data_IF_492065462737
#
_entry.id   IF_492065462737
#
_cell.length_a   1.000
_cell.length_b   1.000
_cell.length_c   1.000
_cell.angle_alpha   90.00
_cell.angle_beta   90.00
_cell.angle_gamma   90.00
#
_symmetry.space_group_name_H-M   'P 1'
#
loop_
_entity.id
_entity.type
_entity.pdbx_description
1 polymer ?
#
# COMPACT_ATOMS: atom_id res chain seq x y z
N UNK A 1 4.19 0.29 10.41
CA UNK A 1 3.86 -0.31 9.13
C UNK A 1 3.19 -0.49 8.00
N UNK A 2 3.60 -0.19 6.27
CA UNK A 2 3.17 -0.28 5.17
C UNK A 2 3.09 -1.54 4.85
N UNK A 3 1.94 -1.85 5.49
CA UNK A 3 0.96 -3.35 5.20
C UNK A 3 -0.58 -2.88 4.12
N UNK A 4 -0.99 -3.65 3.76
CA UNK A 4 -2.38 -3.09 2.90
C UNK A 4 -3.51 -3.41 3.97
N UNK A 5 -3.65 -4.59 4.68
CA UNK A 5 -4.13 -4.90 5.81
C UNK A 5 -3.20 -5.14 7.00
N UNK A 6 -3.69 -4.83 8.22
CA UNK A 6 -3.50 -5.31 9.72
C UNK A 6 -4.78 -6.39 10.72
N UNK A 7 -3.99 -6.86 11.20
CA UNK A 7 -5.55 -8.00 11.95
C UNK A 7 -5.73 -7.24 13.55
N UNK A 8 -6.70 -6.38 13.81
CA UNK A 8 -6.69 -6.58 15.34
C UNK A 8 -6.90 -7.53 15.94
N UNK A 9 -6.41 -7.82 16.91
CA UNK A 9 -6.99 -8.70 17.86
C UNK A 9 -7.92 -8.22 19.34
N UNK A 10 -8.91 -9.07 19.21
CA UNK A 10 -9.57 -8.19 20.70
C UNK A 10 -9.71 -9.42 21.82
N UNK A 11 -8.48 -8.67 22.83
CA UNK A 11 -9.20 -9.56 23.93
C UNK A 11 -9.50 -8.97 24.79
N UNK A 12 -10.67 -9.53 25.42
CA UNK A 12 -11.25 -9.41 27.01
C UNK A 12 -10.73 -9.34 28.24
N UNK A 13 -10.48 -8.60 28.92
CA UNK A 13 -9.86 -7.94 30.38
C UNK A 13 -11.01 -8.25 31.58
N UNK A 14 -10.41 -9.63 32.31
CA UNK A 14 -11.63 -9.98 33.54
C UNK A 14 -11.08 -9.38 34.54
N UNK A 15 -11.60 -8.70 35.55
CA UNK A 15 -11.26 -8.93 36.97
C UNK A 15 -10.98 -10.30 37.58
N UNK A 16 -9.97 -9.88 38.54
CA UNK A 16 -9.45 -11.22 39.13
C UNK A 16 -10.32 -12.21 40.11
N UNK A 17 -11.19 -11.47 39.82
CA UNK A 17 -12.32 -12.26 41.56
C UNK A 17 -13.87 -12.10 40.62
N UNK A 18 -13.91 -11.43 39.08
CA UNK A 18 -14.95 -12.16 38.11
C UNK A 18 -15.17 -13.96 37.86
N UNK A 19 -16.04 -14.72 38.53
CA UNK A 19 -16.21 -15.69 38.10
C UNK A 19 -17.56 -16.21 36.98
N UNK A 20 -18.32 -14.56 36.93
CA UNK A 20 -19.30 -14.68 36.03
C UNK A 20 -20.07 -13.29 35.41
N UNK A 21 -18.88 -12.64 35.56
CA UNK A 21 -19.00 -11.43 34.89
C UNK A 21 -18.46 -11.33 33.24
N UNK A 22 -18.99 -9.84 32.85
CA UNK A 22 -18.59 -9.69 31.64
C UNK A 22 -17.07 -9.31 31.71
N UNK A 23 -16.49 -8.88 30.30
CA UNK A 23 -14.96 -8.49 30.55
C UNK A 23 -15.26 -6.62 31.31
N UNK A 24 -14.33 -6.63 31.63
CA UNK A 24 -14.45 -5.38 32.53
C UNK A 24 -13.46 -4.23 31.43
N UNK A 25 -12.98 -4.93 30.50
CA UNK A 25 -12.31 -4.27 29.09
C UNK A 25 -11.58 -4.98 28.23
N UNK A 26 -11.24 -4.17 27.15
CA UNK A 26 -10.69 -4.78 25.88
C UNK A 26 -9.65 -4.50 26.21
N UNK A 27 -8.47 -4.98 25.24
CA UNK A 27 -6.98 -4.97 24.70
C UNK A 27 -7.00 -5.22 23.10
N UNK A 28 -6.78 -4.34 22.83
CA UNK A 28 -6.60 -4.43 20.93
C UNK A 28 -5.20 -4.47 20.98
N UNK A 29 -4.65 -5.92 19.61
CA UNK A 29 -3.81 -5.91 19.31
C UNK A 29 -3.65 -6.15 17.81
N UNK A 30 -2.52 -4.68 17.31
CA UNK A 30 -2.54 -5.03 15.97
C UNK A 30 -1.32 -5.78 15.51
N UNK A 31 -1.68 -6.52 14.77
CA UNK A 31 -0.37 -7.80 14.33
C UNK A 31 -0.29 -7.57 12.81
N UNK A 32 0.37 -8.08 12.37
CA UNK A 32 0.82 -8.25 11.03
C UNK A 32 0.34 -9.43 9.87
N UNK A 33 -0.74 -9.94 11.03
CA UNK A 33 -1.71 -11.74 10.25
C UNK A 33 -1.84 -11.95 11.06
N UNK A 34 -2.18 -13.34 11.09
CA UNK A 34 -2.69 -14.68 12.19
C UNK A 34 -1.91 -15.38 12.68
N UNK A 35 -0.69 -15.01 12.11
CA UNK A 35 0.67 -15.89 12.60
C UNK A 35 1.84 -15.25 13.06
N UNK A 36 1.02 -14.04 14.06
CA UNK A 36 2.07 -13.28 14.67
C UNK A 36 1.88 -13.32 16.20
N UNK A 37 2.18 -14.65 16.45
CA UNK A 37 2.33 -14.99 17.58
C UNK A 37 3.12 -14.19 18.93
N UNK A 38 4.29 -13.09 18.75
CA UNK A 38 4.53 -12.66 19.37
C UNK A 38 3.68 -11.19 19.70
N UNK A 39 2.53 -10.67 18.88
CA UNK A 39 2.03 -9.77 18.81
C UNK A 39 1.86 -9.01 20.51
N UNK A 40 1.61 -10.17 21.68
CA UNK A 40 1.54 -9.70 23.04
C UNK A 40 2.67 -8.82 23.89
N UNK A 41 3.54 -8.89 22.63
CA UNK A 41 4.93 -8.29 23.41
C UNK A 41 4.80 -6.89 23.38
N UNK A 42 3.33 -6.29 22.27
CA UNK A 42 3.76 -4.74 21.99
C UNK A 42 2.59 -3.76 23.10
N UNK A 43 2.82 -2.46 22.70
CA UNK A 43 1.68 -1.96 23.76
C UNK A 43 0.49 -2.66 22.53
N UNK A 44 -0.78 -2.71 23.80
CA UNK A 44 -2.14 -2.84 23.15
C UNK A 44 -2.55 -1.45 23.06
N UNK A 45 -3.29 -1.31 22.15
CA UNK A 45 -4.48 0.02 21.80
C UNK A 45 -5.72 -0.25 23.14
N UNK A 46 -6.20 1.01 23.06
CA UNK A 46 -7.53 1.48 23.49
C UNK A 46 -8.17 1.41 22.24
N UNK A 47 -9.86 1.14 22.50
CA UNK A 47 -10.83 1.28 21.50
C UNK A 47 -10.45 3.26 20.75
N UNK A 48 -10.41 3.82 21.82
CA UNK A 48 -10.14 5.45 21.18
C UNK A 48 -9.29 5.48 20.55
N UNK A 49 -8.14 5.21 20.82
CA UNK A 49 -6.75 5.04 20.13
C UNK A 49 -6.93 4.02 18.48
N UNK A 50 -7.61 3.18 18.60
CA UNK A 50 -8.17 2.67 17.31
C UNK A 50 -9.10 3.39 16.64
N UNK A 51 -10.14 4.45 16.88
CA UNK A 51 -10.80 4.79 16.46
C UNK A 51 -10.73 6.32 15.96
N UNK A 52 -9.43 6.94 16.29
CA UNK A 52 -8.62 7.72 15.98
C UNK A 52 -7.31 7.41 14.45
N UNK A 53 -7.22 6.36 14.40
CA UNK A 53 -6.59 5.75 13.23
C UNK A 53 -7.05 5.93 12.03
N UNK A 54 -6.46 7.20 11.33
CA UNK A 54 -6.58 7.84 10.14
C UNK A 54 -6.48 6.93 9.01
N UNK A 55 -6.82 7.09 7.94
CA UNK A 55 -6.00 6.27 6.55
C UNK A 55 -6.48 4.22 6.35
N UNK A 56 -7.18 4.32 8.14
CA UNK A 56 -7.55 2.79 7.88
C UNK A 56 -9.56 2.67 8.07
N UNK A 57 -10.05 1.67 7.21
CA UNK A 57 -11.30 1.49 7.14
C UNK A 57 -11.39 -0.10 8.07
N UNK A 58 -13.01 0.01 8.67
CA UNK A 58 -13.19 -1.59 9.50
C UNK A 58 -13.27 -2.31 8.03
N UNK A 59 -12.45 -3.31 8.21
CA UNK A 59 -12.76 -4.14 7.27
C UNK A 59 -13.47 -5.37 7.56
N UNK A 60 -13.41 -7.27 7.74
CA UNK A 60 -13.92 -7.75 7.56
C UNK A 60 -13.65 -8.17 9.30
N UNK A 61 -14.82 -9.14 9.95
CA UNK A 61 -14.52 -10.16 11.46
C UNK A 61 -13.54 -11.23 11.14
N UNK A 62 -12.82 -11.23 11.82
CA UNK A 62 -12.04 -12.97 11.49
C UNK A 62 -11.97 -13.39 13.22
N UNK A 63 -12.15 -14.44 12.92
CA UNK A 63 -11.76 -15.46 14.28
C UNK A 63 -11.18 -16.64 14.32
N UNK A 64 -10.21 -16.81 15.09
CA UNK A 64 -9.15 -18.18 15.72
C UNK A 64 -9.15 -18.98 16.67
N UNK A 65 -8.30 -19.70 16.92
CA UNK A 65 -8.06 -20.22 17.92
C UNK A 65 -7.48 -19.12 19.10
N UNK A 66 -7.32 -18.17 18.78
CA UNK A 66 -6.39 -16.99 19.67
C UNK A 66 -7.92 -16.26 19.86
N UNK A 67 -9.04 -16.09 19.48
CA UNK A 67 -10.13 -15.48 19.78
C UNK A 67 -10.43 -14.53 18.66
N UNK A 68 -11.35 -13.67 18.95
CA UNK A 68 -11.90 -12.57 18.19
C UNK A 68 -11.01 -11.69 17.57
N UNK A 69 -11.31 -10.88 16.49
CA UNK A 69 -10.70 -9.82 15.61
C UNK A 69 -11.24 -9.44 14.65
N UNK A 70 -10.80 -8.10 14.13
CA UNK A 70 -10.97 -7.33 12.68
C UNK A 70 -10.14 -6.95 11.89
N UNK A 71 -9.79 -6.94 10.34
CA UNK A 71 -9.27 -6.77 10.02
C UNK A 71 -9.27 -4.96 9.60
N UNK A 72 -8.15 -4.13 9.55
CA UNK A 72 -8.01 -2.78 9.45
C UNK A 72 -7.47 -2.90 7.80
N UNK A 73 -8.21 -2.78 7.01
CA UNK A 73 -7.91 -1.94 5.69
C UNK A 73 -7.37 -0.52 5.13
N UNK A 74 -6.54 -0.76 4.36
CA UNK A 74 -5.72 0.70 3.94
C UNK A 74 -6.75 1.26 3.18
N UNK A 75 -7.12 2.53 3.57
CA UNK A 75 -8.07 3.33 2.49
C UNK A 75 -6.89 4.59 1.94
N UNK A 76 -7.73 4.57 0.31
CA UNK A 76 -7.23 5.32 -0.11
C UNK A 76 -7.23 6.76 -0.72
N UNK A 77 -8.20 7.42 1.07
CA UNK A 77 -8.20 8.55 1.34
C UNK A 77 -7.20 8.92 2.14
N UNK A 78 -5.77 8.70 2.49
CA UNK A 78 -5.32 9.08 3.18
C UNK A 78 -3.59 8.42 2.35
N UNK A 79 -2.61 8.98 2.83
CA UNK A 79 -1.23 8.47 1.77
C UNK A 79 -0.67 7.71 3.09
N UNK A 80 0.05 6.54 2.40
CA UNK A 80 0.98 5.68 3.47
C UNK A 80 1.92 6.46 4.51
N UNK A 81 1.67 5.93 5.99
CA UNK A 81 2.43 6.63 7.01
C UNK A 81 3.66 6.62 6.39
N UNK A 82 4.46 7.87 6.81
CA UNK A 82 5.73 8.51 5.99
C UNK A 82 6.02 8.19 5.13
N UNK A 83 4.84 8.27 4.15
CA UNK A 83 5.03 8.56 2.57
C UNK A 83 5.07 10.03 1.97
N UNK A 84 5.73 10.87 1.75
CA UNK A 84 5.67 11.95 1.35
C UNK A 84 5.83 12.19 -0.31
N UNK A 85 4.40 12.60 -0.53
CA UNK A 85 3.74 12.53 -2.12
C UNK A 85 4.44 14.50 -2.29
N UNK A 86 5.15 14.58 -3.55
CA UNK A 86 5.04 16.01 -3.91
C UNK A 86 4.73 15.82 -5.92
N UNK A 87 4.51 16.83 -6.18
CA UNK A 87 3.59 16.63 -7.35
C UNK A 87 4.89 18.11 -8.00
N UNK A 88 4.99 17.80 -9.22
CA UNK A 88 5.48 18.79 -10.04
C UNK A 88 5.03 18.95 -11.06
N UNK A 89 4.03 19.57 -11.63
CA UNK A 89 3.21 19.89 -12.86
C UNK A 89 3.95 21.25 -13.67
N UNK A 90 3.57 20.54 -15.05
CA UNK A 90 4.54 21.51 -15.68
C UNK A 90 2.91 20.91 -17.09
N UNK A 91 2.86 21.80 -18.43
CA UNK A 91 2.32 22.15 -19.61
C UNK A 91 1.94 20.76 -20.41
N UNK A 92 3.36 20.09 -20.49
CA UNK A 92 3.06 19.20 -21.20
C UNK A 92 3.51 18.16 -20.38
N UNK A 93 3.78 17.90 -18.91
CA UNK A 93 3.91 16.73 -18.47
C UNK A 93 3.32 17.07 -16.83
N UNK A 94 3.42 15.87 -15.66
CA UNK A 94 3.34 15.86 -14.69
C UNK A 94 4.27 15.05 -13.67
N UNK A 95 4.76 15.30 -12.47
CA UNK A 95 5.59 14.16 -12.17
C UNK A 95 5.22 14.20 -10.47
N UNK A 96 4.82 13.24 -10.21
CA UNK A 96 4.69 12.96 -9.13
C UNK A 96 5.75 11.88 -8.20
N UNK A 97 6.40 12.72 -7.14
CA UNK A 97 7.36 11.69 -6.54
C UNK A 97 7.24 11.69 -4.67
N UNK A 98 7.25 10.05 -4.63
CA UNK A 98 7.01 9.31 -3.59
C UNK A 98 8.24 8.85 -2.86
N UNK A 99 8.20 9.92 -1.28
CA UNK A 99 9.63 9.45 -0.51
C UNK A 99 8.88 9.29 0.44
N UNK A 100 9.86 8.29 0.99
CA UNK A 100 9.89 7.40 2.28
C UNK A 100 11.33 7.54 3.06
N UNK A 101 11.81 8.39 4.34
CA UNK A 101 12.72 8.28 5.21
C UNK A 101 13.70 9.23 4.39
N UNK A 102 13.47 10.15 3.13
CA UNK A 102 13.73 11.49 2.63
C UNK A 102 14.33 10.65 0.89
N UNK A 103 14.47 9.01 1.00
CA UNK A 103 14.67 9.08 0.14
C UNK A 103 13.21 8.40 -1.08
N UNK A 104 13.66 8.71 -2.29
CA UNK A 104 12.89 8.84 -3.44
C UNK A 104 12.36 7.22 -3.79
N UNK A 105 11.41 6.48 -3.56
CA UNK A 105 11.17 5.47 -3.70
C UNK A 105 10.24 5.09 -4.79
N UNK A 106 9.29 6.00 -5.06
CA UNK A 106 8.85 5.80 -6.72
C UNK A 106 8.81 7.25 -7.20
N UNK A 107 8.27 6.80 -8.58
CA UNK A 107 8.05 8.30 -9.54
C UNK A 107 6.98 8.33 -10.04
N UNK A 108 5.81 8.41 -10.45
CA UNK A 108 4.90 8.83 -11.55
C UNK A 108 5.07 9.51 -12.53
N UNK A 109 5.44 9.68 -13.64
CA UNK A 109 5.31 10.66 -14.75
C UNK A 109 4.20 10.31 -15.68
N UNK A 110 3.39 11.67 -15.83
CA UNK A 110 1.93 11.34 -16.65
C UNK A 110 2.48 12.15 -18.42
N UNK A 111 2.08 11.77 -19.24
CA UNK A 111 1.92 12.61 -20.55
C UNK A 111 0.97 14.06 -20.50
N UNK A 112 1.57 14.93 -20.36
CA UNK A 112 0.77 16.10 -20.58
C UNK A 112 -0.04 16.47 -18.99
N UNK A 113 -1.46 17.23 -19.45
CA UNK A 113 -2.24 17.80 -18.07
C UNK A 113 -2.24 16.65 -17.28
N UNK A 114 -1.92 16.73 -15.85
CA UNK A 114 -2.11 15.85 -14.33
C UNK A 114 -3.53 15.60 -14.56
N UNK A 115 -4.47 14.46 -14.78
CA UNK A 115 -5.45 13.97 -14.54
C UNK A 115 -5.65 12.75 -13.11
N UNK A 116 -4.56 12.54 -12.82
CA UNK A 116 -4.36 11.56 -11.57
C UNK A 116 -5.61 12.49 -10.51
N UNK A 117 -6.10 11.89 -9.73
CA UNK A 117 -6.96 11.58 -8.71
C UNK A 117 -5.98 12.05 -7.36
N UNK A 118 -6.18 12.17 -6.17
CA UNK A 118 -5.37 12.11 -4.99
C UNK A 118 -5.77 10.43 -4.46
N UNK A 119 -6.54 9.84 -5.05
CA UNK A 119 -6.73 8.36 -4.46
C UNK A 119 -5.92 7.69 -4.86
N UNK A 120 -5.75 7.79 -6.63
CA UNK A 120 -4.73 7.04 -7.19
C UNK A 120 -2.65 7.00 -6.29
N UNK A 121 -2.58 8.64 -5.91
CA UNK A 121 -1.95 8.66 -5.80
C UNK A 121 -1.24 8.51 -4.22
N UNK A 122 -2.28 8.16 -3.34
CA UNK A 122 -3.07 7.29 -2.15
C UNK A 122 -2.54 5.55 -2.25
N UNK A 123 -3.06 5.46 -3.52
CA UNK A 123 -2.75 3.84 -3.18
C UNK A 123 -1.36 3.42 -3.59
N UNK A 124 -1.12 4.25 -4.77
CA UNK A 124 0.33 3.82 -4.62
C UNK A 124 1.57 4.19 -3.88
N UNK A 125 1.29 5.19 -2.99
CA UNK A 125 2.03 5.54 -1.49
C UNK A 125 1.94 4.21 -0.36
N UNK A 126 0.52 3.41 -0.71
CA UNK A 126 0.55 2.15 0.28
C UNK A 126 0.96 1.14 -0.33
N UNK A 127 1.70 0.96 -1.16
CA UNK A 127 2.52 0.07 -2.28
C UNK A 127 4.21 0.30 -1.79
N UNK A 128 4.38 1.55 -1.46
CA UNK A 128 5.58 1.96 -1.07
C UNK A 128 6.47 1.25 -0.01
N UNK A 129 7.77 0.84 -0.07
CA UNK A 129 8.59 0.36 0.82
C UNK A 129 8.65 1.13 2.19
N UNK A 130 8.50 0.37 3.23
CA UNK A 130 8.69 1.22 4.32
C UNK A 130 10.03 1.84 4.38
N UNK A 131 10.60 2.54 5.60
CA UNK A 131 12.04 3.46 5.94
C UNK A 131 13.27 2.23 5.50
N UNK A 132 13.17 0.73 5.76
CA UNK A 132 14.17 0.00 5.82
C UNK A 132 14.54 -0.77 4.40
N UNK A 133 13.28 -0.71 3.62
CA UNK A 133 13.49 -0.59 1.95
C UNK A 133 13.51 1.01 1.34
N UNK A 134 13.77 1.80 2.11
CA UNK A 134 13.75 3.43 1.15
C UNK A 134 15.17 3.97 0.94
N UNK A 135 16.25 2.76 0.20
CA UNK A 135 17.35 3.12 -0.28
C UNK A 135 17.85 3.41 -1.87
N UNK A 136 19.12 3.71 -2.03
CA UNK A 136 19.72 3.97 -3.04
C UNK A 136 20.23 2.42 -3.68
N UNK A 137 20.30 1.17 -2.98
CA UNK A 137 20.38 -0.10 -3.41
C UNK A 137 19.43 -1.02 -4.65
N UNK A 138 19.90 -1.85 -4.86
CA UNK A 138 19.46 -2.77 -5.87
C UNK A 138 18.16 -2.95 -5.59
N UNK A 139 16.86 -3.13 -7.08
CA UNK A 139 15.68 -3.85 -6.89
C UNK A 139 15.70 -5.29 -6.18
N UNK A 140 15.11 -6.64 -5.75
CA UNK A 140 15.48 -7.47 -5.54
C UNK A 140 14.71 -8.22 -6.54
N UNK A 141 13.73 -7.91 -7.48
CA UNK A 141 13.09 -8.47 -8.53
C UNK A 141 13.90 -8.54 -9.78
N UNK A 142 13.26 -10.14 -10.51
CA UNK A 142 14.45 -10.39 -11.39
C UNK A 142 13.23 -9.90 -12.57
N UNK A 143 13.88 -10.38 -13.26
CA UNK A 143 13.12 -10.03 -15.14
C UNK A 143 12.23 -11.41 -15.26
N UNK A 144 12.54 -12.56 -14.72
CA UNK A 144 11.89 -13.50 -14.59
C UNK A 144 10.38 -13.17 -14.29
N UNK A 145 10.57 -12.66 -13.37
CA UNK A 145 9.41 -12.41 -12.23
C UNK A 145 8.01 -10.62 -13.06
N UNK A 146 8.46 -10.37 -14.25
CA UNK A 146 7.99 -9.70 -15.26
C UNK A 146 5.91 -9.75 -15.71
N UNK A 147 6.19 -11.43 -15.91
CA UNK A 147 4.83 -11.81 -16.34
C UNK A 147 3.78 -11.51 -14.86
N UNK A 148 4.27 -11.97 -13.70
CA UNK A 148 3.37 -11.59 -12.34
C UNK A 148 3.34 -10.23 -11.88
N UNK A 149 4.25 -9.40 -12.04
CA UNK A 149 4.05 -8.32 -11.61
C UNK A 149 3.40 -7.20 -12.67
N UNK A 150 3.02 -7.77 -14.15
CA UNK A 150 2.42 -7.25 -15.00
C UNK A 150 1.05 -6.78 -14.94
N UNK A 151 0.29 -5.51 -14.95
CA UNK A 151 -1.16 -5.41 -14.73
C UNK A 151 -1.63 -6.32 -16.05
N UNK A 152 -2.92 -6.61 -15.86
CA UNK A 152 -3.81 -6.76 -17.03
C UNK A 152 -4.04 -5.56 -17.59
N UNK A 153 -4.21 -5.93 -18.99
CA UNK A 153 -4.74 -5.41 -20.13
C UNK A 153 -6.06 -4.90 -19.48
N UNK A 154 -6.44 -3.40 -19.77
CA UNK A 154 -8.23 -2.50 -19.37
C UNK A 154 -8.35 -1.64 -21.16
N UNK A 155 -9.06 -2.33 -21.39
CA UNK A 155 -9.67 -1.78 -22.59
C UNK A 155 -8.54 -1.57 -23.84
N UNK A 156 -8.30 -0.63 -24.40
CA UNK A 156 -7.45 0.13 -25.08
C UNK A 156 -5.68 0.29 -24.51
N UNK A 157 -5.60 -0.10 -23.14
CA UNK A 157 -4.80 0.12 -22.18
C UNK A 157 -3.88 -0.90 -22.34
N UNK A 158 -2.66 -0.87 -22.81
CA UNK A 158 -1.72 -2.17 -22.67
C UNK A 158 -0.30 -1.62 -21.22
N UNK A 159 0.22 -2.95 -20.67
CA UNK A 159 0.75 -2.49 -19.67
C UNK A 159 2.14 -3.20 -19.84
N UNK A 160 3.38 -2.80 -19.63
CA UNK A 160 5.12 -3.23 -19.83
C UNK A 160 5.58 -2.57 -18.43
N UNK A 161 6.14 -4.14 -18.01
CA UNK A 161 7.15 -4.00 -16.74
C UNK A 161 8.41 -4.22 -17.59
N UNK A 162 9.77 -3.13 -17.65
CA UNK A 162 10.62 -2.97 -17.60
C UNK A 162 11.13 -3.19 -16.04
N UNK A 163 12.33 -4.25 -16.11
CA UNK A 163 13.51 -4.90 -14.98
C UNK A 163 15.08 -4.05 -15.00
N UNK A 164 15.32 -3.17 -14.53
CA UNK A 164 16.63 -2.50 -14.47
C UNK A 164 17.73 -3.22 -12.97
N UNK A 165 18.97 -3.40 -12.97
CA UNK A 165 19.70 -3.37 -11.55
C UNK A 165 19.19 -2.19 -10.38
N UNK A 166 18.44 -1.25 -10.90
CA UNK A 166 18.20 0.07 -9.63
C UNK A 166 16.72 0.47 -9.98
N UNK A 167 15.89 -0.23 -10.81
CA UNK A 167 14.68 0.82 -10.96
C UNK A 167 13.78 -0.66 -11.79
N UNK A 168 12.65 -0.49 -11.53
CA UNK A 168 11.39 -1.01 -11.79
C UNK A 168 10.71 -0.13 -12.81
N UNK A 169 10.50 -0.26 -14.28
CA UNK A 169 9.45 0.62 -14.36
C UNK A 169 8.33 -0.14 -15.32
N UNK A 170 7.06 0.44 -14.65
CA UNK A 170 5.59 0.01 -15.27
C UNK A 170 5.28 1.30 -15.90
N UNK A 171 5.06 1.05 -17.34
CA UNK A 171 4.33 1.89 -18.33
C UNK A 171 2.75 1.31 -19.12
N UNK A 172 2.18 2.49 -19.18
CA UNK A 172 1.10 2.46 -19.27
C UNK A 172 1.19 3.11 -21.03
N UNK A 173 0.43 2.17 -21.83
CA UNK A 173 0.16 2.49 -23.38
C UNK A 173 -1.26 2.73 -24.10
N UNK A 174 -1.85 3.38 -24.80
CA UNK A 174 -3.19 3.58 -25.74
C UNK A 174 -2.10 2.94 -26.72
N UNK A 175 -3.46 2.06 -27.30
CA UNK A 175 -3.39 1.95 -29.03
C UNK A 175 -2.13 1.90 -29.38
N UNK A 176 -2.10 3.03 -29.92
CA UNK A 176 -0.85 3.51 -31.05
C UNK A 176 0.49 4.17 -30.59
N UNK A 177 0.91 3.47 -29.04
CA UNK A 177 2.11 3.35 -28.03
C UNK A 177 2.31 5.22 -27.75
N UNK A 178 1.30 5.48 -27.75
CA UNK A 178 1.51 6.97 -26.64
C UNK A 178 0.99 6.48 -25.83
N UNK A 179 2.11 6.91 -24.80
CA UNK A 179 3.02 6.66 -23.68
C UNK A 179 1.74 7.63 -22.72
N UNK A 180 1.06 7.05 -21.85
CA UNK A 180 -0.05 7.74 -20.82
C UNK A 180 0.52 8.19 -19.38
N UNK A 181 1.19 7.26 -19.21
CA UNK A 181 1.90 7.31 -17.56
C UNK A 181 3.30 5.89 -17.84
N UNK A 182 4.22 6.31 -16.64
CA UNK A 182 5.23 5.63 -16.30
C UNK A 182 5.44 6.08 -14.80
N UNK A 183 5.38 4.37 -13.96
CA UNK A 183 5.53 4.67 -12.48
C UNK A 183 7.20 4.21 -12.75
N UNK A 184 8.47 4.69 -12.27
CA UNK A 184 9.34 4.31 -12.10
C UNK A 184 9.37 4.14 -10.30
N UNK A 185 9.96 2.47 -10.49
CA UNK A 185 10.25 2.37 -8.73
C UNK A 185 11.59 2.23 -8.69
N UNK A 186 11.83 2.68 -7.07
CA UNK A 186 13.62 2.42 -6.97
C UNK A 186 14.12 1.93 -4.97
N UNK A 187 14.91 1.32 -4.95
CA UNK A 187 15.10 0.63 -3.63
C UNK A 187 14.87 -0.54 -3.06
N UNK A 188 15.89 -1.26 -2.42
CA UNK A 188 15.65 -2.63 -2.17
C UNK A 188 14.39 -3.18 -1.44
N UNK A 189 14.07 -1.93 -1.04
CA UNK A 189 11.75 -2.57 -0.50
C UNK A 189 10.86 -2.85 -1.81
N UNK A 190 11.66 -3.20 -3.06
CA UNK A 190 10.08 -3.09 -3.77
C UNK A 190 10.49 -5.02 -3.97
N UNK A 191 9.14 -5.88 -3.72
CA UNK A 191 9.23 -6.80 -4.03
C UNK A 191 8.25 -7.28 -5.34
N UNK A 192 7.95 -8.40 -5.68
CA UNK A 192 7.13 -8.39 -7.08
C UNK A 192 5.53 -8.00 -6.83
N UNK A 193 5.37 -8.44 -5.55
CA UNK A 193 3.44 -8.19 -4.47
C UNK A 193 3.53 -6.78 -4.94
N UNK A 194 4.21 -5.55 -4.38
CA UNK A 194 4.33 -4.12 -3.91
C UNK A 194 4.68 -3.79 -4.82
N UNK A 195 5.22 -4.35 -6.40
CA UNK A 195 4.94 -3.80 -7.57
C UNK A 195 3.62 -3.78 -8.62
N UNK A 196 3.54 -5.08 -8.34
CA UNK A 196 2.55 -5.55 -9.24
C UNK A 196 0.71 -4.03 -8.10
N UNK A 197 1.12 -4.33 -7.21
CA UNK A 197 -0.23 -3.55 -6.37
C UNK A 197 -0.37 -2.04 -6.36
N UNK A 198 1.14 -1.31 -7.19
CA UNK A 198 1.37 -0.44 -7.61
C UNK A 198 0.65 -0.02 -8.68
N UNK A 199 1.04 -1.20 -9.68
CA UNK A 199 0.48 -1.31 -11.10
C UNK A 199 -0.93 -1.51 -11.68
N UNK A 200 -1.03 -2.05 -10.83
CA UNK A 200 -2.88 -2.71 -10.30
C UNK A 200 -3.40 -1.10 -9.84
N UNK A 201 -3.38 -0.31 -9.01
CA UNK A 201 -3.69 1.14 -8.59
C UNK A 201 -3.53 1.86 -10.08
N UNK A 202 -2.66 1.93 -10.44
CA UNK A 202 -2.53 2.47 -12.49
C UNK A 202 -3.54 2.39 -12.92
N UNK A 203 -3.69 0.55 -12.95
CA UNK A 203 -4.65 0.32 -13.97
C UNK A 203 -5.86 0.44 -13.13
N UNK A 204 -6.49 0.19 -12.26
CA UNK A 204 -8.18 0.48 -11.95
C UNK A 204 -8.36 1.73 -12.55
N UNK A 205 -7.68 3.26 -12.07
CA UNK A 205 -7.58 4.41 -12.11
C UNK A 205 -7.77 4.80 -13.75
N UNK A 206 -6.79 4.21 -14.57
CA UNK A 206 -6.88 4.63 -16.29
C UNK A 206 -8.22 3.45 -16.73
N UNK A 207 -8.76 2.80 -15.89
CA UNK A 207 -9.82 1.77 -16.41
C UNK A 207 -11.19 3.00 -16.12
N UNK A 208 -11.25 3.27 -15.02
CA UNK A 208 -11.93 4.21 -14.64
C UNK A 208 -12.65 5.52 -15.29
N UNK A 209 -11.29 5.31 -16.42
CA UNK A 209 -11.56 6.68 -17.09
C UNK A 209 -11.80 6.14 -18.35
N UNK A 210 -11.44 5.30 -18.88
CA UNK A 210 -11.99 4.47 -20.30
C UNK A 210 -13.23 3.87 -20.34
N UNK A 211 -14.00 4.26 -19.02
CA UNK A 211 -15.69 3.46 -18.97
C UNK A 211 -16.10 4.95 -19.42
#
# INVERSE_FOLDING_TARGET
MNAPRVLVRVEPVFATDALFGGPDGYRLWVTTGPDDRNYGDRQPWTWDQAARVQGWDIGRMYADEHGEGFWLERTTRVPALGCVITTRARPSFARHAFRVARCRVASLHCAGECTHDTELLNAISHACPGPEGANEERVPVRWMQVPEMTPQPTGRIRFGVEVRPMTVQVTATEDTRCQMARLTLTGSGWTAERVRAAGEALRAHLADRAN
#
